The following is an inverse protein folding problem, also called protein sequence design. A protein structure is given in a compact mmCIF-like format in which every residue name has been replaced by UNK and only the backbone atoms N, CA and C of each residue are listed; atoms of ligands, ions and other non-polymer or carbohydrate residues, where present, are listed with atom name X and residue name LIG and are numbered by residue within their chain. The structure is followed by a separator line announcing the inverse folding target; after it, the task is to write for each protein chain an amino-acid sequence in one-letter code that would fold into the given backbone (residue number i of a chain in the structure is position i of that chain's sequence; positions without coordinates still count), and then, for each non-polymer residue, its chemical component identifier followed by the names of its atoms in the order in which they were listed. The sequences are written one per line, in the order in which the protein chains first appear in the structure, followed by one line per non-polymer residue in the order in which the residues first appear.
data_IF_853621567694
#
_entry.id   IF_853621567694
#
_cell.length_a   1.000
_cell.length_b   1.000
_cell.length_c   1.000
_cell.angle_alpha   90.00
_cell.angle_beta   90.00
_cell.angle_gamma   90.00
#
_symmetry.space_group_name_H-M   'P 1'
#
loop_
_entity.id
_entity.type
_entity.pdbx_description
1 polymer ?
#
# COMPACT_ATOMS: atom_id res chain seq x y z
N UNK A 1 -11.16 -6.50 -7.09
CA UNK A 1 -9.78 -6.97 -7.63
C UNK A 1 -9.69 -8.20 -6.86
N UNK A 2 -8.81 -8.94 -7.70
CA UNK A 2 -9.30 -10.05 -6.91
C UNK A 2 -7.35 -10.52 -6.09
N UNK A 3 -7.72 -11.16 -4.69
CA UNK A 3 -7.12 -11.11 -3.83
C UNK A 3 -5.60 -11.99 -3.96
N UNK A 4 -5.88 -13.31 -4.79
CA UNK A 4 -4.77 -14.47 -5.46
C UNK A 4 -4.15 -13.06 -6.18
N UNK A 5 -4.54 -12.81 -7.08
CA UNK A 5 -3.56 -11.82 -8.12
C UNK A 5 -2.80 -10.62 -7.78
N UNK A 6 -3.27 -10.07 -6.58
CA UNK A 6 -2.62 -8.91 -5.77
C UNK A 6 -1.15 -9.95 -5.21
N UNK A 7 -1.67 -10.75 -4.47
CA UNK A 7 -0.58 -11.66 -3.58
C UNK A 7 0.56 -12.45 -4.89
N UNK A 8 -0.13 -12.76 -5.95
CA UNK A 8 0.93 -13.41 -7.05
C UNK A 8 1.92 -12.79 -7.34
N UNK A 9 1.54 -11.27 -7.67
CA UNK A 9 2.14 -10.39 -8.35
C UNK A 9 3.33 -9.37 -7.35
N UNK A 10 3.52 -9.79 -6.21
CA UNK A 10 4.42 -9.55 -5.36
C UNK A 10 5.23 -10.51 -5.02
N UNK A 11 7.07 -10.06 -4.77
CA UNK A 11 8.33 -11.06 -4.41
C UNK A 11 7.82 -10.86 -2.44
N UNK A 12 7.90 -12.23 -2.06
CA UNK A 12 7.39 -12.62 -0.70
C UNK A 12 8.85 -12.77 -0.26
N UNK A 13 9.52 -12.67 0.86
CA UNK A 13 10.30 -13.10 1.62
C UNK A 13 9.99 -12.61 3.65
N UNK A 14 10.60 -13.85 3.74
CA UNK A 14 10.64 -13.85 5.30
C UNK A 14 10.78 -12.90 6.36
N UNK A 15 10.12 -12.15 7.25
CA UNK A 15 10.52 -10.86 7.56
C UNK A 15 9.60 -10.33 8.44
N UNK A 16 9.64 -9.18 9.27
CA UNK A 16 8.65 -8.69 10.53
C UNK A 16 8.24 -7.50 9.46
N UNK A 17 6.25 -7.91 9.32
CA UNK A 17 5.54 -6.68 9.14
C UNK A 17 5.61 -5.45 10.08
N UNK A 18 5.80 -4.54 9.13
CA UNK A 18 5.90 -2.98 8.98
C UNK A 18 4.47 -2.43 10.51
N UNK A 19 3.56 -2.64 9.72
CA UNK A 19 2.49 -3.11 10.29
C UNK A 19 1.84 -3.69 11.94
N UNK A 20 2.73 -4.75 11.79
CA UNK A 20 2.55 -5.63 12.83
C UNK A 20 2.98 -6.26 13.63
N UNK A 21 4.50 -5.67 14.23
CA UNK A 21 5.67 -6.46 14.60
C UNK A 21 5.43 -7.47 15.34
N UNK A 22 4.41 -7.67 16.19
CA UNK A 22 4.02 -8.47 16.98
C UNK A 22 3.64 -10.16 16.57
N UNK A 23 3.54 -9.97 15.19
CA UNK A 23 3.72 -11.59 14.79
C UNK A 23 4.77 -12.00 14.28
N UNK A 24 6.07 -10.84 15.11
CA UNK A 24 7.45 -12.17 14.61
C UNK A 24 7.26 -12.38 13.06
N UNK A 25 8.09 -13.06 12.76
CA UNK A 25 8.71 -13.61 11.90
C UNK A 25 7.55 -13.94 10.83
N UNK A 26 7.21 -13.56 9.92
CA UNK A 26 5.93 -14.05 8.93
C UNK A 26 6.82 -13.71 7.44
N UNK A 27 6.18 -14.27 6.44
CA UNK A 27 5.93 -14.33 5.18
C UNK A 27 5.45 -12.64 4.57
N UNK A 28 6.62 -11.54 4.40
CA UNK A 28 6.44 -10.08 4.07
C UNK A 28 6.73 -10.05 2.48
N UNK A 29 5.72 -9.05 1.92
CA UNK A 29 6.53 -8.51 0.47
C UNK A 29 6.72 -6.57 0.61
N UNK A 30 7.67 -6.53 -0.21
CA UNK A 30 7.37 -4.96 -0.68
C UNK A 30 6.33 -4.00 -0.86
N UNK A 31 6.03 -2.89 -0.12
CA UNK A 31 5.29 -2.40 -0.52
C UNK A 31 5.74 -1.21 -0.90
N UNK A 32 6.46 -0.21 -0.24
CA UNK A 32 7.31 0.69 -0.54
C UNK A 32 8.42 1.07 0.28
N UNK A 33 9.36 1.98 -0.92
CA UNK A 33 10.65 2.40 -0.36
C UNK A 33 10.41 3.97 0.45
N UNK A 34 10.56 4.20 1.47
CA UNK A 34 10.47 6.04 1.99
C UNK A 34 11.62 6.31 2.29
N UNK A 35 12.33 7.51 2.29
CA UNK A 35 12.82 8.30 2.90
C UNK A 35 12.68 9.10 4.46
N UNK A 36 12.76 8.72 5.44
CA UNK A 36 12.45 9.31 6.51
C UNK A 36 12.96 10.63 6.65
N UNK A 37 12.50 11.41 7.56
CA UNK A 37 12.96 12.85 7.76
C UNK A 37 14.12 12.35 8.83
N UNK A 38 14.83 11.40 9.76
CA UNK A 38 15.80 11.48 9.88
C UNK A 38 16.96 11.18 8.77
N UNK A 39 16.78 11.51 7.90
CA UNK A 39 17.68 10.82 6.85
C UNK A 39 17.55 9.29 6.14
N UNK A 40 18.29 8.90 5.52
CA UNK A 40 17.93 7.50 5.38
C UNK A 40 16.94 6.83 4.10
N UNK A 41 17.45 6.21 3.71
CA UNK A 41 16.05 5.09 2.29
C UNK A 41 16.10 3.81 3.25
N UNK A 42 14.66 3.70 3.99
CA UNK A 42 13.80 2.33 4.31
C UNK A 42 12.78 2.04 3.70
N UNK A 43 13.39 0.92 3.85
CA UNK A 43 12.43 -0.46 3.22
C UNK A 43 11.15 -0.94 3.70
N UNK A 44 9.88 -0.42 3.43
CA UNK A 44 8.71 -0.73 4.15
C UNK A 44 8.24 -2.43 3.35
N UNK A 45 8.13 -3.41 4.38
CA UNK A 45 7.86 -4.75 4.14
C UNK A 45 6.37 -4.71 4.77
N UNK A 46 5.53 -5.50 4.86
CA UNK A 46 3.90 -6.04 4.99
C UNK A 46 3.58 -7.52 4.68
N UNK A 47 2.86 -7.98 5.86
CA UNK A 47 2.21 -9.40 5.64
C UNK A 47 1.15 -9.60 4.73
N UNK A 48 0.83 -10.55 4.47
CA UNK A 48 -0.74 -10.99 3.55
C UNK A 48 -1.48 -9.70 3.92
N UNK A 49 -2.11 -9.66 5.20
CA UNK A 49 -3.11 -9.54 6.01
C UNK A 49 -2.69 -7.63 5.66
N UNK A 50 -1.81 -7.56 5.22
CA UNK A 50 -1.45 -5.80 5.39
C UNK A 50 -1.53 -5.12 4.03
N UNK A 51 -0.52 -5.90 3.15
CA UNK A 51 -0.62 -5.80 1.53
C UNK A 51 -2.57 -5.75 1.01
N UNK A 52 -3.53 -6.56 1.68
CA UNK A 52 -3.96 -6.53 0.43
C UNK A 52 -5.27 -5.08 1.65
N UNK A 53 -5.38 -4.99 2.81
CA UNK A 53 -5.77 -4.01 3.58
C UNK A 53 -4.75 -2.39 2.87
N UNK A 54 -4.05 -2.60 2.77
CA UNK A 54 -3.28 -1.30 1.98
C UNK A 54 -4.03 -1.10 0.39
N UNK A 55 -4.22 -2.12 -0.25
CA UNK A 55 -4.49 -1.84 -1.78
C UNK A 55 -5.97 -1.59 -1.56
N UNK A 56 -6.66 -2.58 -1.12
CA UNK A 56 -8.36 -1.88 -0.62
C UNK A 56 -8.15 -0.39 0.01
N UNK A 57 -7.21 0.03 0.53
CA UNK A 57 -7.30 1.90 1.04
C UNK A 57 -7.20 2.53 -0.14
N UNK A 58 -6.18 2.12 -0.89
CA UNK A 58 -5.35 2.60 -2.28
C UNK A 58 -6.32 2.67 -3.28
N UNK A 59 -7.46 1.59 -3.68
CA UNK A 59 -8.40 1.68 -4.30
C UNK A 59 -9.35 2.96 -3.93
N UNK A 60 -10.15 2.62 -2.67
CA UNK A 60 -10.87 3.32 -2.08
C UNK A 60 -10.90 5.17 -2.21
N UNK A 61 -9.08 5.48 -1.80
CA UNK A 61 -8.79 6.67 -2.14
C UNK A 61 -8.70 7.15 -3.61
N UNK A 62 -8.60 6.09 -4.74
CA UNK A 62 -8.85 6.63 -6.14
C UNK A 62 -10.10 7.08 -6.54
N UNK A 63 -11.15 6.30 -5.64
CA UNK A 63 -12.71 6.08 -5.96
C UNK A 63 -12.94 7.73 -5.70
N UNK A 64 -12.45 7.63 -4.61
CA UNK A 64 -12.73 9.43 -3.81
C UNK A 64 -12.19 10.44 -4.82
N UNK A 65 -10.86 10.13 -5.24
CA UNK A 65 -10.40 11.32 -6.33
C UNK A 65 -10.91 11.65 -7.42
N UNK A 66 -11.60 10.57 -7.50
CA UNK A 66 -12.52 10.37 -9.52
C UNK A 66 -13.32 11.09 -9.02
N UNK A 67 -14.53 10.56 -7.78
CA UNK A 67 -15.77 11.55 -7.56
C UNK A 67 -15.62 12.71 -7.37
N UNK A 68 -14.07 13.43 -6.57
CA UNK A 68 -14.00 14.71 -6.53
C UNK A 68 -13.20 15.61 -7.90
N UNK A 69 -12.94 14.87 -8.55
CA UNK A 69 -12.60 15.03 -9.72
C UNK A 69 -13.63 15.42 -11.28
N UNK A 70 -14.73 15.02 -11.00
CA UNK A 70 -16.09 15.16 -11.63
C UNK A 70 -16.88 16.40 -11.47
N UNK A 71 -15.90 17.37 -10.52
CA UNK A 71 -17.17 18.28 -9.28
C UNK A 71 -16.09 19.75 -9.48
N UNK A 72 -15.11 19.25 -11.02
CA UNK A 72 -14.51 20.41 -11.23
C UNK A 72 -15.15 21.40 -12.18
N UNK A 73 -16.03 22.27 -11.77
CA UNK A 73 -16.79 23.17 -12.99
C UNK A 73 -15.70 23.96 -13.87
N UNK A 74 -16.13 23.83 -15.08
CA UNK A 74 -15.80 24.35 -16.27
C UNK A 74 -15.77 25.84 -16.33
N UNK A 75 -14.50 26.73 -15.55
CA UNK A 75 -14.38 27.88 -16.03
C UNK A 75 -13.49 27.93 -17.18
N UNK A 76 -13.72 28.26 -18.25
CA UNK A 76 -14.72 29.47 -18.16
C UNK A 76 -13.51 31.10 -18.63
N UNK A 77 -13.29 30.81 -19.84
CA UNK A 77 -12.27 32.10 -20.32
C UNK A 77 -12.38 32.33 -21.70
#
# INVERSE_FOLDING_TARGET
MDRQQILDSRDWEPGICFRHPCKGEVSTAHVETIRPPAGGIQDIRACEECVLAMEEERAAARLRLAEGADRAPHGGS
#
